data_IF_209365294194
#
_entry.id   IF_209365294194
#
_cell.length_a   1.000
_cell.length_b   1.000
_cell.length_c   1.000
_cell.angle_alpha   90.00
_cell.angle_beta   90.00
_cell.angle_gamma   90.00
#
_symmetry.space_group_name_H-M   'P 1'
#
loop_
_entity.id
_entity.type
_entity.pdbx_description
1 polymer ?
#
# COMPACT_ATOMS: atom_id res chain seq x y z
N UNK A 1 -29.11 19.97 -7.14
CA UNK A 1 -28.28 18.63 -7.50
C UNK A 1 -26.85 19.11 -7.31
N UNK A 2 -25.78 19.12 -6.38
CA UNK A 2 -24.24 19.40 -6.70
C UNK A 2 -23.55 18.66 -7.41
N UNK A 3 -23.19 19.13 -8.85
CA UNK A 3 -22.84 17.89 -10.04
C UNK A 3 -21.08 18.39 -9.45
N UNK A 4 -20.54 17.08 -8.96
CA UNK A 4 -19.12 16.49 -8.63
C UNK A 4 -18.79 16.93 -9.57
N UNK A 5 -17.46 18.56 -10.08
CA UNK A 5 -17.16 18.09 -11.70
C UNK A 5 -16.26 16.69 -11.85
N UNK A 6 -15.95 16.91 -13.15
CA UNK A 6 -15.42 15.26 -13.91
C UNK A 6 -14.12 15.54 -13.47
N UNK A 7 -13.31 16.77 -13.02
CA UNK A 7 -12.09 16.84 -12.53
C UNK A 7 -12.29 16.16 -10.85
N UNK A 8 -13.39 16.72 -9.95
CA UNK A 8 -13.20 15.89 -8.68
C UNK A 8 -13.58 14.74 -8.43
N UNK A 9 -14.29 13.97 -9.75
CA UNK A 9 -14.37 12.78 -9.63
C UNK A 9 -13.56 11.77 -9.79
N UNK A 10 -12.58 12.07 -10.95
CA UNK A 10 -11.39 11.31 -11.18
C UNK A 10 -9.88 11.83 -9.88
N UNK A 11 -10.22 12.76 -9.34
CA UNK A 11 -9.48 13.23 -7.99
C UNK A 11 -9.60 11.86 -7.17
N UNK A 12 -10.71 11.40 -6.96
CA UNK A 12 -11.08 10.88 -5.91
C UNK A 12 -10.88 9.66 -5.80
N UNK A 13 -11.51 8.88 -7.35
CA UNK A 13 -10.92 7.85 -7.86
C UNK A 13 -9.15 7.66 -7.92
N UNK A 14 -8.77 8.56 -8.05
CA UNK A 14 -7.12 8.68 -8.06
C UNK A 14 -6.83 8.62 -6.24
N UNK A 15 -7.31 9.36 -5.78
CA UNK A 15 -6.97 8.95 -3.81
C UNK A 15 -7.30 7.81 -3.52
N UNK A 16 -8.45 6.98 -3.86
CA UNK A 16 -8.99 5.60 -3.68
C UNK A 16 -7.94 5.13 -3.78
N UNK A 17 -7.84 4.89 -5.25
CA UNK A 17 -6.52 4.01 -6.08
C UNK A 17 -5.55 4.44 -5.10
N UNK A 18 -4.69 5.24 -4.84
CA UNK A 18 -3.20 5.35 -3.95
C UNK A 18 -3.75 4.84 -2.24
N UNK A 19 -4.54 4.60 -2.40
CA UNK A 19 -4.67 4.42 -0.98
C UNK A 19 -4.76 2.52 -0.84
N UNK A 20 -5.17 2.14 -1.58
CA UNK A 20 -5.30 0.59 -1.95
C UNK A 20 -4.02 0.24 -1.74
N UNK A 21 -3.54 1.38 -3.22
CA UNK A 21 -1.88 0.86 -3.41
C UNK A 21 -0.56 0.54 -2.52
N UNK A 22 -0.80 1.90 -1.83
CA UNK A 22 -0.85 1.87 -0.55
C UNK A 22 -0.22 0.98 0.41
N UNK A 23 -1.54 0.54 0.89
CA UNK A 23 -2.01 -0.40 1.63
C UNK A 23 -1.54 -2.00 1.38
N UNK A 24 -1.64 -2.76 0.05
CA UNK A 24 -1.08 -3.33 -0.42
C UNK A 24 0.66 -3.68 -0.08
N UNK A 25 0.89 -2.66 -0.71
CA UNK A 25 2.55 -2.57 -0.62
C UNK A 25 3.15 -2.10 0.76
N UNK A 26 2.09 -1.83 1.64
CA UNK A 26 2.67 -1.71 3.10
C UNK A 26 2.65 -3.45 3.76
N UNK A 27 1.43 -3.77 3.08
CA UNK A 27 1.02 -5.33 3.75
C UNK A 27 2.61 -6.55 3.19
N UNK A 28 2.54 -6.12 1.54
CA UNK A 28 3.94 -6.68 0.79
C UNK A 28 5.17 -6.94 1.80
N UNK A 29 5.58 -5.22 2.31
CA UNK A 29 6.64 -4.99 3.07
C UNK A 29 7.02 -5.62 4.49
N UNK A 30 5.80 -5.26 5.19
CA UNK A 30 5.65 -6.42 6.23
C UNK A 30 5.76 -7.95 6.23
N UNK A 31 5.32 -8.48 5.35
CA UNK A 31 5.62 -9.83 4.95
C UNK A 31 6.79 -10.38 4.52
N UNK A 32 7.64 -9.68 3.77
CA UNK A 32 9.26 -9.51 3.17
C UNK A 32 9.71 -9.91 4.06
N UNK A 33 9.68 -8.44 5.56
CA UNK A 33 10.29 -8.76 6.65
C UNK A 33 9.98 -9.78 7.45
N UNK A 34 9.04 -10.24 7.70
CA UNK A 34 8.42 -11.93 8.57
C UNK A 34 9.31 -13.23 7.68
N UNK A 35 9.52 -13.00 6.56
CA UNK A 35 9.91 -13.91 6.14
C UNK A 35 11.54 -14.12 6.15
N UNK A 36 12.10 -13.03 6.12
CA UNK A 36 13.32 -12.63 5.80
C UNK A 36 13.80 -13.10 7.79
N UNK A 37 13.09 -12.56 8.40
CA UNK A 37 13.36 -12.69 10.11
C UNK A 37 13.24 -14.60 10.57
N UNK A 38 12.32 -14.98 9.59
CA UNK A 38 12.10 -16.82 9.71
C UNK A 38 13.42 -17.38 9.31
N UNK A 39 14.08 -17.04 8.45
CA UNK A 39 15.50 -17.49 8.06
C UNK A 39 16.43 -17.85 8.26
N UNK A 40 16.67 -16.16 9.12
CA UNK A 40 17.95 -16.13 10.15
C UNK A 40 17.69 -17.13 11.56
N UNK A 41 16.17 -17.32 11.88
CA UNK A 41 16.56 -18.43 12.95
C UNK A 41 16.57 -19.89 12.73
N UNK A 42 16.68 -20.16 11.56
CA UNK A 42 16.72 -21.62 10.95
C UNK A 42 17.75 -21.77 9.35
N UNK A 43 18.85 -21.86 9.65
CA UNK A 43 19.91 -21.39 8.66
C UNK A 43 20.23 -22.74 7.35
N UNK A 44 19.19 -23.73 7.95
CA UNK A 44 19.24 -25.12 7.35
C UNK A 44 17.96 -25.71 6.58
N UNK A 45 17.15 -24.53 7.04
CA UNK A 45 16.20 -24.46 6.12
C UNK A 45 16.16 -23.69 5.08
N UNK A 46 17.24 -24.24 3.29
CA UNK A 46 17.04 -23.83 2.24
C UNK A 46 15.60 -23.63 1.70
N UNK A 47 15.01 -22.86 2.48
CA UNK A 47 13.96 -22.29 1.90
C UNK A 47 14.30 -20.97 1.51
N UNK A 48 14.72 -20.34 0.35
CA UNK A 48 14.50 -19.87 -0.18
C UNK A 48 13.26 -19.18 -0.66
N UNK A 49 12.68 -18.20 0.47
CA UNK A 49 11.29 -17.57 0.73
C UNK A 49 10.67 -17.26 -1.01
N UNK A 50 10.08 -18.30 -1.13
CA UNK A 50 9.39 -18.49 -2.55
C UNK A 50 8.28 -17.87 -2.50
N UNK A 51 8.57 -16.31 -2.62
CA UNK A 51 7.27 -15.78 -2.87
C UNK A 51 5.83 -16.71 -3.12
N UNK A 52 4.48 -16.95 -2.74
CA UNK A 52 3.92 -17.91 -3.19
C UNK A 52 3.21 -16.54 -4.09
N UNK A 53 3.64 -16.49 -5.26
CA UNK A 53 2.89 -16.27 -6.10
C UNK A 53 1.85 -16.63 -6.82
N UNK A 54 0.66 -16.55 -6.97
CA UNK A 54 -0.93 -17.23 -7.20
C UNK A 54 -0.33 -18.02 -8.45
N UNK A 55 -0.66 -19.24 -8.57
CA UNK A 55 -0.23 -19.83 -9.83
C UNK A 55 -1.05 -18.49 -10.89
N UNK A 56 -1.08 -18.98 -12.25
CA UNK A 56 -1.77 -18.08 -13.02
C UNK A 56 -3.48 -18.67 -13.09
N UNK A 57 -3.57 -19.90 -12.67
CA UNK A 57 -4.94 -20.37 -12.73
C UNK A 57 -5.32 -19.50 -11.87
N UNK A 58 -4.60 -19.77 -10.33
CA UNK A 58 -5.15 -19.09 -9.24
C UNK A 58 -5.99 -17.50 -9.28
N UNK A 59 -4.70 -16.69 -9.87
CA UNK A 59 -4.96 -15.80 -10.53
C UNK A 59 -6.48 -15.57 -11.16
N UNK A 60 -6.57 -16.28 -12.51
CA UNK A 60 -7.74 -16.67 -12.93
C UNK A 60 -8.90 -16.83 -12.18
N UNK A 61 -8.93 -17.59 -11.27
CA UNK A 61 -10.13 -18.03 -10.55
C UNK A 61 -10.11 -16.91 -9.85
N UNK A 62 -9.37 -15.97 -9.33
CA UNK A 62 -9.75 -14.71 -8.27
C UNK A 62 -10.71 -13.87 -9.09
N UNK A 63 -10.05 -13.71 -10.75
CA UNK A 63 -10.50 -12.91 -11.35
C UNK A 63 -12.25 -13.03 -12.06
N UNK A 64 -12.28 -14.15 -12.54
CA UNK A 64 -13.00 -15.16 -12.49
C UNK A 64 -14.32 -15.10 -11.44
N UNK A 65 -13.97 -15.30 -10.01
CA UNK A 65 -14.85 -15.40 -8.78
C UNK A 65 -15.33 -13.85 -8.72
N UNK A 66 -14.39 -12.60 -8.78
CA UNK A 66 -14.66 -11.68 -8.87
C UNK A 66 -15.73 -10.88 -9.84
N UNK A 67 -16.05 -11.29 -11.04
CA UNK A 67 -16.66 -10.96 -12.10
C UNK A 67 -17.89 -11.69 -12.78
N UNK A 68 -18.46 -12.59 -12.00
CA UNK A 68 -19.21 -13.40 -11.77
C UNK A 68 -20.62 -12.44 -10.67
N UNK A 69 -20.07 -11.74 -10.02
CA UNK A 69 -21.36 -11.14 -9.25
C UNK A 69 -22.14 -10.46 -10.18
N UNK A 70 -23.62 -10.36 -10.26
CA UNK A 70 -24.76 -10.21 -10.99
C UNK A 70 -24.76 -8.33 -11.32
N UNK A 71 -24.56 -7.76 -12.42
CA UNK A 71 -24.59 -6.72 -12.84
C UNK A 71 -25.36 -5.60 -12.11
N UNK A 72 -26.66 -6.73 -11.43
CA UNK A 72 -27.94 -5.70 -11.27
C UNK A 72 -28.15 -5.34 -9.72
N UNK A 73 -27.37 -5.86 -9.26
CA UNK A 73 -27.06 -5.52 -7.76
C UNK A 73 -25.27 -5.23 -7.57
N UNK A 74 -24.68 -4.21 -7.61
CA UNK A 74 -23.63 -3.92 -6.90
C UNK A 74 -23.46 -4.32 -5.75
N UNK A 75 -23.04 -5.80 -5.13
CA UNK A 75 -22.13 -6.44 -3.89
C UNK A 75 -20.84 -6.07 -3.84
N UNK A 76 -20.89 -6.11 -3.43
CA UNK A 76 -18.94 -5.52 -2.49
C UNK A 76 -18.65 -7.36 -2.87
N UNK A 77 -17.55 -7.14 -3.09
CA UNK A 77 -16.93 -8.88 -2.87
C UNK A 77 -17.12 -8.91 -1.63
N UNK A 78 -17.05 -10.46 -1.12
CA UNK A 78 -16.85 -11.04 0.24
C UNK A 78 -15.39 -10.82 0.87
N UNK A 79 -15.32 -9.45 1.65
CA UNK A 79 -14.21 -8.95 2.26
C UNK A 79 -13.74 -9.66 3.11
N UNK A 80 -12.36 -10.41 3.22
CA UNK A 80 -12.13 -11.13 3.85
C UNK A 80 -11.79 -10.50 5.80
N UNK A 81 -11.96 -9.21 5.76
CA UNK A 81 -11.82 -8.43 6.87
C UNK A 81 -12.47 -9.29 8.31
N UNK A 82 -13.63 -10.44 8.10
CA UNK A 82 -14.39 -10.87 8.41
C UNK A 82 -14.54 -12.00 9.65
N UNK A 83 -13.27 -13.06 8.90
CA UNK A 83 -13.18 -13.99 9.54
C UNK A 83 -12.03 -14.31 10.26
N UNK A 84 -11.91 -14.67 11.82
CA UNK A 84 -11.08 -15.04 12.01
C UNK A 84 -9.89 -15.92 11.82
N UNK A 85 -10.38 -16.53 10.72
CA UNK A 85 -9.62 -17.36 9.73
C UNK A 85 -8.96 -16.93 8.72
N UNK A 86 -8.74 -15.33 8.80
CA UNK A 86 -8.44 -14.50 7.38
C UNK A 86 -6.89 -14.17 7.19
N UNK A 87 -6.02 -14.56 7.62
CA UNK A 87 -5.01 -13.93 7.17
C UNK A 87 -4.52 -14.88 5.81
N UNK A 88 -4.45 -16.05 5.64
CA UNK A 88 -3.97 -16.35 4.39
C UNK A 88 -4.98 -15.87 3.03
N UNK A 89 -6.40 -15.64 3.64
CA UNK A 89 -7.31 -15.08 2.33
C UNK A 89 -7.07 -13.98 2.38
N UNK A 90 -6.59 -13.26 3.71
CA UNK A 90 -6.39 -11.38 3.47
C UNK A 90 -5.19 -11.73 2.30
N UNK A 91 -4.18 -12.04 2.45
CA UNK A 91 -3.08 -12.01 1.93
C UNK A 91 -3.22 -12.28 0.45
N UNK A 92 -4.24 -13.58 -0.28
CA UNK A 92 -4.18 -14.06 -1.41
C UNK A 92 -4.76 -13.00 -1.96
N UNK A 93 -5.94 -11.88 -1.42
CA UNK A 93 -6.58 -10.72 -1.83
C UNK A 93 -5.24 -9.59 -2.14
N UNK A 94 -4.94 -9.19 -1.05
CA UNK A 94 -3.40 -8.44 -1.16
C UNK A 94 -2.71 -8.55 -2.51
N UNK A 95 -2.13 -9.89 -2.72
CA UNK A 95 -1.30 -10.54 -3.85
C UNK A 95 -2.34 -10.47 -4.92
N UNK A 96 -3.50 -10.84 -5.20
CA UNK A 96 -4.41 -10.89 -6.22
C UNK A 96 -4.29 -9.37 -6.62
N UNK A 97 -4.82 -8.39 -5.92
CA UNK A 97 -4.47 -6.55 -5.65
C UNK A 97 -2.95 -6.19 -6.52
N UNK A 98 -2.13 -6.60 -5.64
CA UNK A 98 -0.86 -6.52 -6.27
C UNK A 98 -0.38 -6.84 -8.06
N UNK A 99 -0.57 -8.15 -8.14
CA UNK A 99 -0.63 -8.56 -9.27
C UNK A 99 -1.67 -7.95 -10.67
N UNK A 100 -2.54 -7.37 -10.33
CA UNK A 100 -3.57 -6.88 -11.22
C UNK A 100 -3.33 -5.67 -11.65
N UNK A 101 -2.77 -4.72 -10.09
CA UNK A 101 -2.30 -3.43 -10.26
C UNK A 101 -0.76 -3.37 -11.17
N UNK A 102 -0.12 -4.17 -10.81
CA UNK A 102 1.19 -4.28 -10.98
C UNK A 102 1.78 -5.72 -12.47
N UNK A 103 1.59 -5.20 -13.78
CA UNK A 103 1.41 -6.16 -14.67
C UNK A 103 2.64 -6.69 -14.94
N UNK A 104 4.10 -5.70 -14.09
CA UNK A 104 5.24 -6.31 -14.59
C UNK A 104 5.42 -7.81 -13.68
N UNK A 105 5.16 -7.88 -12.47
CA UNK A 105 5.23 -9.17 -11.67
C UNK A 105 4.79 -10.23 -12.46
N UNK A 106 3.92 -10.18 -13.39
CA UNK A 106 2.84 -10.77 -13.95
C UNK A 106 4.22 -11.79 -14.79
N UNK A 107 5.31 -10.87 -15.56
CA UNK A 107 5.60 -11.01 -16.96
C UNK A 107 6.78 -12.28 -16.63
N UNK A 108 6.36 -13.07 -17.38
CA UNK A 108 7.50 -14.23 -17.41
C UNK A 108 8.04 -13.81 -18.83
N UNK A 109 9.14 -13.14 -18.82
CA UNK A 109 10.69 -13.41 -19.49
C UNK A 109 10.86 -14.68 -19.48
N UNK A 110 11.35 -15.21 -20.65
CA UNK A 110 12.60 -16.22 -20.47
C UNK A 110 13.45 -16.01 -19.63
N UNK A 111 14.01 -15.55 -19.31
CA UNK A 111 14.87 -14.97 -18.13
C UNK A 111 14.79 -14.99 -16.21
N UNK A 112 13.14 -14.79 -16.64
CA UNK A 112 12.74 -14.29 -15.35
C UNK A 112 12.36 -15.26 -14.40
N UNK A 113 13.55 -15.09 -13.10
CA UNK A 113 13.17 -16.45 -12.34
C UNK A 113 12.53 -15.49 -11.01
N UNK A 114 11.19 -14.94 -11.49
CA UNK A 114 10.86 -14.25 -10.59
C UNK A 114 10.02 -15.30 -9.14
N UNK A 115 10.68 -16.72 -9.24
CA UNK A 115 9.96 -17.47 -8.22
C UNK A 115 11.23 -17.52 -6.62
N UNK A 116 12.60 -16.81 -6.81
CA UNK A 116 13.62 -16.51 -5.83
C UNK A 116 14.53 -15.82 -6.06
N UNK A 117 14.09 -14.44 -6.45
CA UNK A 117 14.88 -12.78 -6.54
C UNK A 117 13.66 -12.49 -5.83
N UNK A 118 14.40 -11.35 -4.36
CA UNK A 118 13.35 -10.78 -3.94
C UNK A 118 14.01 -9.51 -4.84
N UNK A 119 14.89 -8.97 -5.55
CA UNK A 119 15.18 -7.31 -5.88
C UNK A 119 13.94 -7.34 -6.64
N UNK A 120 13.24 -7.94 -7.45
CA UNK A 120 11.84 -7.06 -8.36
C UNK A 120 10.83 -6.06 -7.21
N UNK A 121 10.86 -7.26 -5.97
CA UNK A 121 9.46 -6.78 -5.30
C UNK A 121 10.46 -5.64 -4.39
N UNK A 122 11.62 -5.64 -3.90
CA UNK A 122 11.87 -4.34 -3.41
C UNK A 122 12.40 -3.29 -4.16
N UNK A 123 12.39 -3.29 -5.62
CA UNK A 123 12.54 -2.32 -6.65
C UNK A 123 11.36 -1.66 -6.36
N UNK A 124 10.23 -3.07 -6.53
CA UNK A 124 8.60 -2.27 -6.46
C UNK A 124 8.55 -1.30 -5.40
N UNK A 125 9.01 -1.80 -4.09
CA UNK A 125 8.26 -0.87 -3.13
C UNK A 125 9.77 0.68 -2.76
N UNK A 126 10.51 0.40 -3.60
CA UNK A 126 11.35 1.70 -3.65
C UNK A 126 10.62 2.78 -4.78
N UNK A 127 10.27 1.88 -6.40
CA UNK A 127 9.15 2.93 -7.42
C UNK A 127 7.91 3.29 -6.98
N UNK A 128 7.33 3.34 -6.06
CA UNK A 128 5.91 3.02 -5.94
C UNK A 128 5.70 2.97 -4.49
N UNK A 129 6.52 2.81 -3.38
CA UNK A 129 5.39 2.24 -1.93
C UNK A 129 5.84 3.73 -1.28
N UNK A 130 7.73 3.91 -1.70
CA UNK A 130 7.89 5.08 -1.10
C UNK A 130 7.29 6.90 -1.48
N UNK A 131 7.29 6.90 -2.74
CA UNK A 131 6.57 7.78 -3.43
C UNK A 131 5.00 7.51 -3.24
N UNK A 132 4.16 6.73 -3.23
CA UNK A 132 2.61 6.59 -2.49
C UNK A 132 2.93 7.36 -1.16
N UNK A 133 3.61 6.76 -0.05
CA UNK A 133 4.02 7.74 1.39
C UNK A 133 4.40 9.36 1.28
N UNK A 134 5.21 9.89 0.57
CA UNK A 134 5.38 10.58 0.74
C UNK A 134 3.82 11.76 -0.30
N UNK A 135 3.57 10.99 -1.28
CA UNK A 135 2.45 11.60 -1.82
C UNK A 135 1.00 11.78 -0.65
N UNK A 136 0.99 10.43 0.23
CA UNK A 136 0.28 10.86 1.48
C UNK A 136 -0.30 11.67 2.48
N UNK A 137 1.77 11.74 3.15
CA UNK A 137 2.09 13.26 3.74
C UNK A 137 1.35 14.79 3.28
N UNK A 138 1.78 14.56 1.95
CA UNK A 138 1.44 15.83 1.26
C UNK A 138 0.03 16.17 1.20
N UNK A 139 -0.75 14.88 0.67
CA UNK A 139 -1.87 15.10 0.49
C UNK A 139 -2.71 15.70 1.90
N UNK A 140 -1.97 14.95 3.16
CA UNK A 140 -2.53 15.01 4.68
C UNK A 140 -2.28 16.54 5.50
N UNK A 141 -0.81 17.10 4.49
CA UNK A 141 -0.19 18.37 4.97
C UNK A 141 -1.12 19.19 4.42
N UNK A 142 -1.59 18.99 3.10
CA UNK A 142 -2.43 20.16 2.25
C UNK A 142 -3.59 20.08 2.24
N UNK A 143 -4.51 19.01 3.01
CA UNK A 143 -5.81 19.04 3.20
C UNK A 143 -6.05 20.04 4.80
N UNK A 144 -5.09 19.85 5.57
CA UNK A 144 -5.20 20.22 7.05
C UNK A 144 -4.53 21.77 6.88
N UNK A 145 -3.67 21.94 5.74
CA UNK A 145 -3.33 23.87 5.88
C UNK A 145 -4.83 24.66 5.24
N UNK A 146 -5.36 23.97 4.10
CA UNK A 146 -6.75 24.76 3.69
C UNK A 146 -7.51 24.39 4.75
N UNK A 147 -7.82 23.95 5.92
CA UNK A 147 -8.71 24.02 6.90
C UNK A 147 -7.90 25.16 7.63
N UNK A 148 -6.51 25.06 7.89
CA UNK A 148 -6.31 26.19 8.85
C UNK A 148 -6.72 27.50 8.43
N UNK A 149 -6.14 27.51 6.48
CA UNK A 149 -6.28 28.92 6.08
C UNK A 149 -7.83 29.21 6.39
N UNK A 150 -8.73 28.22 6.37
CA UNK A 150 -10.23 28.52 6.79
C UNK A 150 -10.86 28.89 8.12
N UNK A 151 -9.63 28.28 9.23
CA UNK A 151 -10.11 28.40 10.66
C UNK A 151 -9.58 29.80 11.10
N UNK A 152 -8.33 30.41 10.35
CA UNK A 152 -7.74 31.72 10.67
C UNK A 152 -9.02 32.88 10.40
N UNK A 153 -9.53 32.40 9.20
CA UNK A 153 -10.59 33.54 8.45
C UNK A 153 -11.98 33.48 9.61
N UNK A 154 -12.09 32.91 10.10
CA UNK A 154 -13.58 32.67 10.69
C UNK A 154 -13.17 32.75 11.99
N UNK A 155 -12.40 31.78 12.84
CA UNK A 155 -12.19 32.26 14.40
C UNK A 155 -10.67 33.11 14.88
N UNK A 156 -11.70 34.25 15.58
CA UNK A 156 -10.46 34.91 16.32
C UNK A 156 -9.98 34.08 17.23
N UNK A 157 -8.55 34.48 16.82
CA UNK A 157 -7.16 34.14 17.78
C UNK A 157 -7.16 32.11 17.46
N UNK A 158 -7.54 32.34 16.15
CA UNK A 158 -7.10 30.43 15.55
C UNK A 158 -5.96 30.20 15.74
N UNK A 159 -5.04 30.76 15.30
CA UNK A 159 -3.72 30.48 15.72
C UNK A 159 -2.73 30.27 17.23
N UNK A 160 -3.70 31.20 18.08
CA UNK A 160 -3.26 31.21 19.49
C UNK A 160 -3.55 29.35 20.28
N UNK A 161 -4.77 28.80 19.99
CA UNK A 161 -4.77 27.76 20.20
C UNK A 161 -4.92 26.32 19.10
N UNK A 162 -4.29 26.30 18.25
CA UNK A 162 -4.65 25.17 16.75
C UNK A 162 -2.67 25.38 16.41
N UNK A 163 -2.16 24.06 16.34
CA UNK A 163 -1.25 23.76 16.11
C UNK A 163 -1.23 23.79 14.77
N UNK A 164 -1.04 24.69 13.61
CA UNK A 164 -0.74 25.16 12.22
C UNK A 164 0.07 23.93 11.48
N UNK A 165 -0.45 23.84 10.07
CA UNK A 165 0.18 22.54 9.41
C UNK A 165 1.18 22.91 9.13
N UNK A 166 1.74 23.95 8.78
CA UNK A 166 3.23 24.23 8.59
C UNK A 166 3.99 24.86 10.07
N UNK A 167 3.26 24.71 11.14
CA UNK A 167 4.05 24.83 12.53
C UNK A 167 4.91 23.52 12.91
N UNK A 168 5.36 21.95 11.54
CA UNK A 168 5.85 21.38 12.66
C UNK A 168 5.59 21.01 13.83
N UNK A 169 4.32 21.17 14.06
CA UNK A 169 3.76 20.47 16.10
C UNK A 169 2.84 19.80 15.94
N UNK A 170 2.09 20.14 14.46
CA UNK A 170 1.09 19.29 14.23
C UNK A 170 1.13 17.73 14.58
N UNK A 171 0.00 17.14 15.17
CA UNK A 171 -0.35 16.09 15.68
C UNK A 171 -0.23 15.26 14.41
N UNK A 172 -1.14 15.79 13.35
CA UNK A 172 -1.53 14.33 12.51
C UNK A 172 -0.45 13.98 11.58
N UNK A 173 0.19 15.37 11.23
CA UNK A 173 1.37 15.73 9.94
C UNK A 173 2.46 15.00 10.52
N UNK A 174 2.71 15.01 11.94
CA UNK A 174 3.80 14.39 12.76
C UNK A 174 3.80 13.27 12.23
N UNK A 175 2.67 12.79 13.25
CA UNK A 175 2.24 11.20 12.60
C UNK A 175 2.56 10.53 11.28
N UNK A 176 1.93 11.11 10.71
CA UNK A 176 1.97 10.70 9.07
C UNK A 176 3.56 10.82 8.21
N UNK A 177 3.95 11.72 8.83
CA UNK A 177 5.37 12.14 8.36
C UNK A 177 6.19 11.05 9.37
N UNK A 178 6.17 10.67 10.82
CA UNK A 178 6.79 9.68 11.07
C UNK A 178 6.72 8.02 10.53
N UNK A 179 5.51 7.92 10.18
CA UNK A 179 5.12 6.63 9.11
C UNK A 179 5.63 6.25 7.92
N UNK A 180 5.86 7.92 7.67
CA UNK A 180 6.50 7.80 6.21
C UNK A 180 7.91 7.75 6.12
N UNK A 181 8.86 8.24 7.12
CA UNK A 181 10.07 7.94 7.56
C UNK A 181 10.50 6.74 8.31
N UNK A 182 9.50 5.85 8.65
CA UNK A 182 9.68 4.96 9.37
C UNK A 182 9.56 3.91 8.02
N UNK A 183 8.81 3.66 7.17
CA UNK A 183 8.59 2.67 5.94
C UNK A 183 9.69 3.51 5.19
N UNK A 184 10.05 4.31 5.07
CA UNK A 184 11.45 4.16 4.07
C UNK A 184 12.86 3.34 4.97
N UNK A 185 12.52 3.67 5.93
CA UNK A 185 14.12 2.93 7.32
C UNK A 185 13.90 1.47 6.80
N UNK A 186 12.32 1.24 7.01
CA UNK A 186 12.15 -0.39 6.68
C UNK A 186 12.62 -0.84 5.22
N UNK A 187 11.86 -0.08 4.24
CA UNK A 187 12.54 -0.58 3.07
C UNK A 187 14.07 -0.42 2.43
N UNK A 188 14.87 0.73 3.02
CA UNK A 188 16.09 0.44 3.04
C UNK A 188 16.74 -0.49 4.00
N UNK A 189 16.48 -1.03 5.13
CA UNK A 189 16.96 -1.70 5.72
C UNK A 189 16.50 -3.49 4.98
N UNK A 190 16.10 -3.43 4.87
CA UNK A 190 15.29 -5.15 3.48
C UNK A 190 16.27 -4.56 2.88
N UNK A 191 16.01 -3.65 1.92
CA UNK A 191 17.32 -4.00 0.43
C UNK A 191 18.82 -4.14 0.94
N UNK A 192 19.02 -3.13 1.87
CA UNK A 192 20.26 -3.47 2.66
C UNK A 192 20.92 -5.24 2.84
N UNK A 193 19.69 -5.93 3.51
CA UNK A 193 19.60 -7.56 4.02
C UNK A 193 19.59 -8.34 2.89
N UNK A 194 18.39 -8.16 1.92
CA UNK A 194 18.27 -9.09 1.22
C UNK A 194 19.35 -9.00 -0.64
N UNK A 195 19.68 -8.32 -1.05
CA UNK A 195 20.29 -7.75 -1.84
C UNK A 195 22.33 -7.97 -1.69
N UNK A 196 23.05 -7.97 -0.44
CA UNK A 196 24.26 -7.46 -0.39
C UNK A 196 24.81 -9.24 0.56
N UNK A 197 23.84 -10.21 0.27
CA UNK A 197 24.27 -11.34 0.57
C UNK A 197 24.52 -11.90 -0.79
#
# INVERSE_FOLDING_TARGET
KCQLSEVCRQKAITAYTHCLQRSALLALLTWLEEQHKTDETNPNNDTTATLPLPSDEEVEQIRSDSTTKNVDTPEWPDIPWGDENSQEATWKFQLFLLVTEFDFLRQPDEHSTCTNDPAPWIQLLQDRLLPLNQAYVAAVTKSKHRDDVRGEAIVPDFCQGHDLATSGKDKVIRYVQQEADACQERVEALFQTMIKK
#
